data_IF_115754566663
#
_entry.id   IF_115754566663
#
_cell.length_a   1.000
_cell.length_b   1.000
_cell.length_c   1.000
_cell.angle_alpha   90.00
_cell.angle_beta   90.00
_cell.angle_gamma   90.00
#
_symmetry.space_group_name_H-M   'P 1'
#
loop_
_entity.id
_entity.type
_entity.pdbx_description
1 polymer ?
#
# COMPACT_ATOMS: atom_id res chain seq x y z
N UNK A 1 -15.34 57.79 54.27
CA UNK A 1 -14.43 56.84 53.60
C UNK A 1 -14.77 55.25 53.74
N UNK A 2 -15.24 54.85 52.71
CA UNK A 2 -15.51 53.16 52.65
C UNK A 2 -14.98 52.67 51.80
N UNK A 3 -14.13 51.84 52.43
CA UNK A 3 -13.22 51.12 51.68
C UNK A 3 -14.31 49.59 50.93
N UNK A 4 -13.94 49.87 49.57
CA UNK A 4 -14.24 48.55 48.74
C UNK A 4 -13.55 47.33 48.64
N UNK A 5 -13.53 46.54 49.57
CA UNK A 5 -13.43 45.00 49.08
C UNK A 5 -13.71 44.59 47.91
N UNK A 6 -12.70 44.26 47.20
CA UNK A 6 -12.95 43.33 46.02
C UNK A 6 -13.26 42.14 45.51
N UNK A 7 -13.86 41.34 45.62
CA UNK A 7 -14.10 39.78 46.23
C UNK A 7 -13.84 39.07 44.71
N UNK A 8 -12.30 38.49 44.80
CA UNK A 8 -11.86 37.79 43.45
C UNK A 8 -11.63 36.38 43.21
N UNK A 9 -12.88 35.75 44.68
CA UNK A 9 -12.52 33.80 44.47
C UNK A 9 -13.59 33.39 43.26
N UNK A 10 -14.44 33.82 42.28
CA UNK A 10 -15.06 33.47 41.44
C UNK A 10 -14.22 33.31 39.99
N UNK A 11 -13.23 34.26 39.87
CA UNK A 11 -12.20 34.32 38.62
C UNK A 11 -11.42 33.01 38.75
N UNK A 12 -11.08 32.44 39.33
CA UNK A 12 -9.58 31.78 39.97
C UNK A 12 -9.99 30.34 39.79
N UNK A 13 -11.63 29.84 40.01
CA UNK A 13 -12.01 28.66 39.82
C UNK A 13 -12.56 28.42 38.56
N UNK A 14 -12.74 29.24 37.70
CA UNK A 14 -13.13 29.47 36.11
C UNK A 14 -11.74 28.99 35.53
N UNK A 15 -10.46 29.11 35.71
CA UNK A 15 -9.16 28.94 35.13
C UNK A 15 -8.53 27.71 35.35
N UNK A 16 -8.95 26.91 36.59
CA UNK A 16 -8.77 25.68 36.67
C UNK A 16 -9.63 24.57 36.27
N UNK A 17 -10.85 24.83 35.82
CA UNK A 17 -11.67 24.04 35.04
C UNK A 17 -11.33 23.56 33.35
N UNK A 18 -10.62 24.64 32.83
CA UNK A 18 -10.10 24.15 31.73
C UNK A 18 -8.88 23.29 31.08
N UNK A 19 -7.40 23.00 32.62
CA UNK A 19 -6.75 22.33 31.93
C UNK A 19 -6.96 20.56 32.19
N UNK A 20 -8.14 20.04 31.97
CA UNK A 20 -8.15 18.68 31.62
C UNK A 20 -8.87 17.98 30.41
N UNK A 21 -9.37 18.66 29.83
CA UNK A 21 -9.21 18.07 28.04
C UNK A 21 -8.36 18.43 27.35
N UNK A 22 -6.96 17.69 27.46
CA UNK A 22 -5.85 17.42 26.14
C UNK A 22 -5.24 16.15 26.48
N UNK A 23 -5.60 15.09 26.76
CA UNK A 23 -4.64 13.65 26.67
C UNK A 23 -5.87 12.84 25.84
N UNK A 24 -6.46 12.59 24.63
CA UNK A 24 -6.80 11.16 24.09
C UNK A 24 -6.97 11.47 22.72
N UNK A 25 -6.09 11.91 21.84
CA UNK A 25 -6.33 11.59 20.89
C UNK A 25 -4.69 11.41 19.91
N UNK A 26 -3.93 10.17 20.28
CA UNK A 26 -2.97 9.67 20.03
C UNK A 26 -3.03 8.32 20.03
N UNK A 27 -3.63 7.54 19.16
CA UNK A 27 -3.45 5.95 19.15
C UNK A 27 -4.30 5.56 17.86
N UNK A 28 -5.19 6.10 16.77
CA UNK A 28 -5.48 5.61 15.81
C UNK A 28 -4.61 6.10 14.81
N UNK A 29 -3.17 6.04 14.41
CA UNK A 29 -3.16 6.87 13.18
C UNK A 29 -1.92 5.88 12.43
N UNK A 30 -1.87 4.67 13.73
CA UNK A 30 -0.95 3.73 12.80
C UNK A 30 -1.58 2.40 11.94
N UNK A 31 -2.65 2.02 11.69
CA UNK A 31 -3.23 1.10 11.53
C UNK A 31 -3.41 1.11 9.79
N UNK A 32 -3.62 2.19 9.25
CA UNK A 32 -3.68 2.69 7.73
C UNK A 32 -2.70 2.46 6.63
N UNK A 33 -1.88 2.90 6.68
CA UNK A 33 0.07 2.75 6.76
C UNK A 33 -0.15 1.76 5.30
N UNK A 34 -0.45 0.31 6.10
CA UNK A 34 -0.28 -0.55 4.78
C UNK A 34 -1.45 -1.07 4.48
N UNK A 35 -2.77 -0.63 4.20
CA UNK A 35 -3.87 -0.64 3.13
C UNK A 35 -3.45 0.40 2.31
N UNK A 36 -4.24 -0.19 1.11
CA UNK A 36 -4.89 1.14 -0.10
C UNK A 36 -5.16 1.75 0.51
N UNK A 37 -6.37 1.31 0.71
CA UNK A 37 -7.56 2.28 1.34
C UNK A 37 -7.53 2.80 2.55
N UNK A 38 -7.94 4.38 2.83
CA UNK A 38 -8.20 4.45 4.78
C UNK A 38 -9.28 3.86 5.32
N UNK A 39 -10.10 2.87 4.39
CA UNK A 39 -11.38 2.43 5.20
C UNK A 39 -11.62 0.87 4.13
N UNK A 40 -12.06 -0.35 3.73
CA UNK A 40 -12.95 -0.56 3.36
C UNK A 40 -13.72 -0.15 2.08
N UNK A 41 -13.80 -0.05 1.01
CA UNK A 41 -14.28 0.77 0.26
C UNK A 41 -15.05 -0.57 -1.03
N UNK A 42 -16.20 -0.05 -1.86
CA UNK A 42 -17.14 -1.02 -2.68
C UNK A 42 -15.89 -1.90 -3.90
N UNK A 43 -16.19 -2.74 -3.81
CA UNK A 43 -15.06 -3.44 -5.23
C UNK A 43 -15.98 -4.80 -5.49
N UNK A 44 -15.46 -5.12 -7.00
CA UNK A 44 -16.15 -6.75 -7.61
C UNK A 44 -15.38 -7.30 -7.80
N UNK A 45 -15.13 -8.79 -7.74
CA UNK A 45 -14.18 -9.65 -8.37
C UNK A 45 -15.01 -10.61 -9.00
N UNK A 46 -14.46 -10.51 -10.30
CA UNK A 46 -14.66 -11.08 -11.43
C UNK A 46 -13.82 -12.36 -11.55
N UNK A 47 -14.97 -13.79 -11.51
CA UNK A 47 -14.15 -14.90 -11.74
C UNK A 47 -14.15 -15.51 -13.21
N UNK A 48 -13.37 -16.08 -13.69
CA UNK A 48 -12.84 -16.68 -14.71
C UNK A 48 -14.52 -17.49 -15.10
N UNK A 49 -15.00 -17.95 -14.41
CA UNK A 49 -16.72 -18.60 -14.95
C UNK A 49 -17.50 -17.87 -14.95
N UNK A 50 -16.91 -16.20 -15.45
CA UNK A 50 -18.30 -15.27 -15.54
C UNK A 50 -19.20 -14.62 -14.53
N UNK A 51 -19.12 -15.09 -13.47
CA UNK A 51 -19.08 -14.55 -12.56
C UNK A 51 -18.92 -13.36 -11.47
N UNK A 52 -19.68 -12.24 -11.07
CA UNK A 52 -18.99 -11.49 -10.08
C UNK A 52 -19.85 -11.35 -8.98
N UNK A 53 -19.04 -11.45 -7.81
CA UNK A 53 -19.23 -11.03 -6.20
C UNK A 53 -18.76 -9.62 -5.85
N UNK A 54 -19.77 -9.31 -5.62
CA UNK A 54 -19.92 -7.25 -4.77
C UNK A 54 -19.23 -7.69 -3.00
N UNK A 55 -18.09 -6.95 -2.77
CA UNK A 55 -18.39 -6.70 -1.13
C UNK A 55 -17.25 -5.24 -0.97
N UNK A 56 -17.29 -5.01 0.50
CA UNK A 56 -16.64 -3.72 1.26
C UNK A 56 -14.72 -4.84 0.98
N UNK A 57 -14.36 -3.90 0.26
CA UNK A 57 -12.99 -4.24 -0.09
C UNK A 57 -11.32 -3.94 0.37
N UNK A 58 -10.70 -4.11 0.46
CA UNK A 58 -9.00 -3.36 0.43
C UNK A 58 -7.84 -4.61 0.04
N UNK A 59 -6.86 -3.91 0.12
CA UNK A 59 -5.79 -4.58 -0.16
C UNK A 59 -4.26 -4.59 0.79
N UNK A 60 -3.94 -5.40 1.47
CA UNK A 60 -3.26 -5.45 2.50
C UNK A 60 -1.60 -5.21 2.00
N UNK A 61 -0.95 -4.46 1.81
CA UNK A 61 0.62 -4.45 1.49
C UNK A 61 1.84 -5.40 2.02
N UNK A 62 1.65 -5.84 3.13
CA UNK A 62 2.36 -6.47 3.93
C UNK A 62 1.85 -8.18 3.33
N UNK A 63 0.74 -8.27 3.32
CA UNK A 63 0.72 -9.67 3.54
C UNK A 63 0.21 -9.79 1.95
N UNK A 64 0.29 -8.86 1.25
CA UNK A 64 -0.37 -8.93 0.21
C UNK A 64 -1.47 -9.67 -0.72
N UNK A 65 -2.36 -9.59 0.36
CA UNK A 65 -3.72 -10.19 0.16
C UNK A 65 -4.49 -8.90 -0.04
N UNK A 66 -5.45 -9.47 -0.97
CA UNK A 66 -7.23 -8.80 -1.07
C UNK A 66 -8.22 -9.45 -0.22
N UNK A 67 -8.53 -8.09 0.69
CA UNK A 67 -9.36 -8.80 1.73
C UNK A 67 -10.83 -8.16 1.71
N UNK A 68 -11.70 -8.44 1.93
CA UNK A 68 -13.47 -8.40 2.10
C UNK A 68 -13.69 -8.92 2.99
N UNK A 69 -15.18 -7.86 3.14
CA UNK A 69 -15.94 -8.13 4.45
C UNK A 69 -17.37 -9.36 4.30
N UNK A 70 -17.69 -10.18 4.88
CA UNK A 70 -18.74 -10.48 4.75
C UNK A 70 -19.02 -10.90 5.84
N UNK A 71 -20.69 -10.47 6.05
CA UNK A 71 -20.98 -10.87 7.64
C UNK A 71 -20.56 -9.75 8.14
N UNK A 72 -19.86 -8.94 8.97
CA UNK A 72 -19.25 -8.41 9.56
C UNK A 72 -18.00 -9.10 9.91
N UNK A 73 -17.20 -9.75 9.10
CA UNK A 73 -16.07 -10.84 9.16
C UNK A 73 -15.42 -10.42 8.12
N UNK A 74 -14.15 -9.58 8.75
CA UNK A 74 -12.90 -9.86 7.09
C UNK A 74 -12.48 -10.50 7.29
N UNK A 75 -12.22 -11.67 5.71
CA UNK A 75 -12.06 -12.21 5.18
C UNK A 75 -10.73 -12.15 4.13
N UNK A 76 -9.80 -12.80 3.49
CA UNK A 76 -9.06 -13.10 2.72
C UNK A 76 -9.27 -13.39 1.42
N UNK A 77 -9.01 -12.81 0.51
CA UNK A 77 -9.48 -13.59 -0.89
C UNK A 77 -8.60 -15.04 -1.08
N UNK A 78 -8.82 -15.81 -1.24
CA UNK A 78 -8.39 -17.53 -1.50
C UNK A 78 -8.90 -17.74 -2.91
N UNK A 79 -8.10 -18.75 -3.40
CA UNK A 79 -8.21 -19.75 -4.63
C UNK A 79 -7.98 -18.49 -5.85
N UNK A 80 -6.74 -17.50 -5.77
CA UNK A 80 -6.70 -16.50 -7.39
C UNK A 80 -6.37 -17.09 -7.87
N UNK A 81 -6.30 -18.70 -8.74
CA UNK A 81 -6.42 -19.02 -10.04
C UNK A 81 -7.78 -19.03 -10.69
N UNK A 82 -8.97 -18.78 -9.48
CA UNK A 82 -10.16 -18.94 -10.04
C UNK A 82 -11.02 -17.55 -10.09
N UNK A 83 -9.98 -16.68 -10.18
CA UNK A 83 -10.57 -15.22 -10.12
C UNK A 83 -9.83 -14.82 -11.15
N UNK A 84 -10.65 -14.01 -12.30
CA UNK A 84 -10.37 -12.99 -13.41
C UNK A 84 -9.09 -11.78 -12.80
N UNK A 85 -10.07 -11.24 -12.46
CA UNK A 85 -9.98 -9.36 -11.99
C UNK A 85 -10.47 -8.66 -10.66
N UNK A 86 -9.72 -8.19 -9.95
CA UNK A 86 -10.70 -7.50 -9.10
C UNK A 86 -10.65 -5.89 -9.65
N UNK A 87 -11.73 -5.50 -9.09
CA UNK A 87 -12.46 -3.82 -9.22
C UNK A 87 -12.57 -3.30 -8.28
N UNK A 88 -11.59 -2.22 -8.00
CA UNK A 88 -11.79 -1.64 -6.54
C UNK A 88 -11.79 -0.05 -6.91
N UNK A 89 -12.68 0.95 -6.77
CA UNK A 89 -13.15 2.06 -7.59
C UNK A 89 -12.30 1.97 -8.79
N UNK A 90 -11.57 2.92 -9.46
CA UNK A 90 -10.85 2.86 -10.38
C UNK A 90 -9.80 2.00 -10.59
N UNK A 91 -8.99 1.64 -9.80
CA UNK A 91 -8.06 0.65 -9.62
C UNK A 91 -8.21 -0.94 -10.41
N UNK A 92 -7.67 -1.29 -10.91
CA UNK A 92 -7.66 -3.09 -11.19
C UNK A 92 -6.67 -4.03 -11.16
N UNK A 93 -7.02 -4.90 -10.54
CA UNK A 93 -6.19 -5.56 -9.63
C UNK A 93 -6.00 -7.61 -10.33
N UNK A 94 -5.21 -7.67 -10.95
CA UNK A 94 -5.16 -9.40 -11.38
C UNK A 94 -4.23 -9.91 -10.57
N UNK A 95 -4.50 -11.05 -10.54
CA UNK A 95 -3.85 -12.47 -9.65
C UNK A 95 -2.22 -12.42 -10.61
N UNK A 96 -2.17 -12.99 -9.79
CA UNK A 96 -0.61 -13.41 -10.55
C UNK A 96 0.58 -14.25 -9.19
N UNK A 97 0.54 -15.33 -9.65
CA UNK A 97 0.66 -16.54 -8.75
C UNK A 97 -0.08 -16.96 -7.37
N UNK A 98 0.62 -16.17 -6.63
CA UNK A 98 -0.52 -16.07 -4.91
C UNK A 98 -0.40 -14.58 -4.67
N UNK A 99 0.14 -13.74 -5.03
CA UNK A 99 -0.40 -11.94 -4.67
C UNK A 99 -1.07 -11.35 -6.37
N UNK A 100 -1.71 -9.81 -6.04
CA UNK A 100 -2.28 -9.53 -7.16
C UNK A 100 -1.66 -8.17 -7.48
N UNK A 101 -1.56 -8.31 -8.52
CA UNK A 101 -0.84 -6.90 -9.41
C UNK A 101 -1.61 -6.06 -9.86
N UNK A 102 -1.28 -4.12 -9.30
CA UNK A 102 -2.45 -3.33 -9.80
C UNK A 102 -1.99 -3.21 -11.29
N UNK A 103 -2.77 -3.07 -12.51
CA UNK A 103 -2.80 -2.75 -13.63
C UNK A 103 -2.67 -1.11 -13.81
N UNK A 104 -1.35 -0.79 -14.38
CA UNK A 104 -1.40 1.15 -14.18
C UNK A 104 -1.86 1.11 -15.63
N UNK A 105 -1.17 0.63 -16.90
CA UNK A 105 -1.13 0.18 -17.95
C UNK A 105 -1.70 -0.38 -19.16
N UNK A 106 -2.67 -1.01 -19.84
CA UNK A 106 -2.91 -1.94 -20.30
C UNK A 106 -2.31 -1.11 -21.87
N UNK A 107 -2.16 -2.25 -22.39
CA UNK A 107 -1.71 -2.43 -24.01
C UNK A 107 -0.69 -3.62 -24.17
N UNK A 108 -0.13 -3.34 -25.47
CA UNK A 108 0.62 -4.24 -26.12
C UNK A 108 1.43 -4.60 -24.95
N UNK A 109 2.22 -3.35 -24.35
CA UNK A 109 3.16 -3.66 -23.45
C UNK A 109 2.59 -3.12 -22.10
N UNK A 110 2.06 -3.90 -20.82
CA UNK A 110 0.96 -3.75 -20.02
C UNK A 110 2.22 -3.04 -18.93
N UNK A 111 1.90 -2.21 -17.83
CA UNK A 111 2.75 -1.89 -16.73
C UNK A 111 1.68 -2.48 -15.91
N UNK A 112 2.37 -2.66 -14.32
CA UNK A 112 1.86 -3.45 -13.24
C UNK A 112 2.72 -3.08 -12.14
N UNK A 113 2.08 -2.67 -10.82
CA UNK A 113 2.20 -2.36 -9.82
C UNK A 113 1.93 -3.51 -8.72
N UNK A 114 2.92 -3.94 -8.04
CA UNK A 114 3.00 -5.12 -7.09
C UNK A 114 3.34 -4.39 -5.83
N UNK A 115 1.89 -3.51 -5.31
CA UNK A 115 1.95 -3.30 -3.75
C UNK A 115 2.66 -3.83 -2.55
N UNK A 116 3.06 -3.59 -2.16
CA UNK A 116 4.46 -3.73 -1.25
C UNK A 116 4.71 -2.84 -0.16
N UNK A 117 4.67 -3.90 1.27
CA UNK A 117 5.78 -2.68 2.22
C UNK A 117 6.65 -4.35 3.20
N UNK A 118 7.33 -4.03 3.42
CA UNK A 118 8.43 -4.40 4.43
C UNK A 118 7.84 -4.40 5.91
N UNK A 119 7.82 -5.18 6.79
CA UNK A 119 7.86 -4.20 8.11
C UNK A 119 9.54 -4.77 8.74
N UNK A 120 9.47 -3.83 9.32
CA UNK A 120 11.36 -3.46 9.79
C UNK A 120 11.19 -3.65 11.50
N UNK A 121 11.78 -4.58 11.95
CA UNK A 121 11.76 -4.44 13.58
C UNK A 121 12.37 -3.13 14.18
N UNK A 122 11.61 -2.27 15.18
CA UNK A 122 12.12 -1.15 15.88
C UNK A 122 13.43 -1.41 16.68
N UNK A 123 13.54 -2.83 17.12
CA UNK A 123 14.74 -3.08 18.10
C UNK A 123 14.25 -3.10 19.31
N UNK A 124 14.07 -3.79 20.58
CA UNK A 124 14.16 -3.85 21.70
C UNK A 124 15.29 -2.23 22.03
N UNK A 125 14.89 -1.83 23.08
CA UNK A 125 15.75 -0.81 24.16
C UNK A 125 16.71 -1.49 24.60
N UNK A 126 18.07 -0.91 24.26
CA UNK A 126 19.23 -2.20 25.48
C UNK A 126 19.12 -1.65 26.74
N UNK A 127 19.49 -1.95 27.33
CA UNK A 127 19.70 -1.10 28.89
C UNK A 127 20.85 -0.25 29.33
N UNK A 128 21.20 0.30 28.25
CA UNK A 128 22.50 1.39 27.79
C UNK A 128 22.31 2.18 27.32
N UNK A 129 20.68 2.58 26.82
CA UNK A 129 19.97 4.09 26.14
C UNK A 129 20.70 3.52 24.44
N UNK A 130 20.77 2.50 24.19
CA UNK A 130 21.12 2.61 22.67
C UNK A 130 19.78 1.62 22.26
N UNK A 131 19.70 1.19 21.09
CA UNK A 131 18.84 0.57 20.15
C UNK A 131 19.41 -0.70 19.84
N UNK A 132 19.30 -2.13 19.39
CA UNK A 132 20.28 -3.23 19.03
C UNK A 132 19.37 -3.04 17.60
N UNK A 133 19.71 -2.60 16.59
CA UNK A 133 19.29 -2.37 15.52
C UNK A 133 19.98 -4.13 15.00
N UNK A 134 19.27 -5.23 15.04
CA UNK A 134 18.75 -6.10 13.95
C UNK A 134 17.69 -5.98 13.65
N UNK A 135 18.14 -5.58 12.08
CA UNK A 135 16.92 -4.85 10.66
C UNK A 135 16.81 -6.72 10.37
N UNK A 136 15.95 -7.11 10.95
CA UNK A 136 15.60 -8.77 10.37
C UNK A 136 14.39 -8.24 9.38
N UNK A 137 14.78 -7.92 8.12
CA UNK A 137 13.65 -7.55 7.11
C UNK A 137 12.35 -9.44 7.45
N UNK A 138 11.33 -8.96 8.19
CA UNK A 138 10.49 -10.61 8.41
C UNK A 138 9.50 -10.23 6.56
N UNK A 139 9.65 -10.96 5.95
CA UNK A 139 8.87 -11.30 5.26
C UNK A 139 7.44 -12.11 5.89
N UNK A 140 6.17 -11.21 6.39
CA UNK A 140 5.04 -12.17 7.04
C UNK A 140 4.46 -12.45 5.68
N UNK A 141 4.61 -13.17 4.60
CA UNK A 141 3.59 -14.04 3.90
C UNK A 141 3.20 -14.82 4.69
N UNK A 142 1.83 -14.34 4.98
CA UNK A 142 0.68 -15.49 5.86
C UNK A 142 0.86 -15.29 7.06
N UNK A 143 0.36 -14.86 8.28
CA UNK A 143 -0.16 -15.35 9.33
C UNK A 143 -1.68 -15.45 9.24
N UNK A 144 -1.61 -16.26 8.62
CA UNK A 144 -3.34 -16.68 7.74
C UNK A 144 -3.43 -18.16 8.04
N UNK A 145 -3.35 -18.05 9.56
CA UNK A 145 -3.65 -19.94 10.06
C UNK A 145 -4.81 -19.92 10.43
N UNK A 146 -6.08 -19.70 9.81
CA UNK A 146 -7.33 -20.13 10.24
C UNK A 146 -7.86 -19.58 8.87
N UNK A 147 -9.02 -20.55 8.71
CA UNK A 147 -9.87 -20.79 7.42
C UNK A 147 -10.54 -19.62 7.34
N UNK A 148 -11.18 -18.92 8.51
CA UNK A 148 -12.18 -18.37 8.27
C UNK A 148 -12.26 -16.99 8.86
N UNK A 149 -10.84 -16.60 9.24
CA UNK A 149 -11.15 -14.74 9.84
C UNK A 149 -9.88 -14.02 9.60
N UNK A 150 -9.51 -12.81 8.67
CA UNK A 150 -8.83 -12.08 8.15
C UNK A 150 -8.44 -11.34 9.80
N UNK A 151 -7.02 -12.02 10.45
CA UNK A 151 -7.06 -11.09 11.87
C UNK A 151 -5.08 -10.51 11.68
N UNK A 152 -4.80 -9.72 11.06
CA UNK A 152 -3.67 -9.01 11.20
C UNK A 152 -3.55 -7.90 11.80
N UNK A 153 -2.80 -8.19 12.54
CA UNK A 153 -2.54 -6.72 13.62
C UNK A 153 -1.02 -6.86 13.57
N UNK A 154 -0.41 -5.36 13.01
CA UNK A 154 1.08 -4.79 13.29
C UNK A 154 1.42 -5.10 14.85
N UNK A 155 2.72 -5.36 15.10
CA UNK A 155 3.19 -5.89 16.19
C UNK A 155 3.92 -4.42 16.58
N UNK A 156 3.66 -4.03 18.13
CA UNK A 156 3.88 -2.49 18.55
C UNK A 156 5.57 -2.24 18.32
N UNK A 157 6.14 -3.68 18.15
CA UNK A 157 8.52 -2.64 17.69
C UNK A 157 8.27 -2.75 16.36
N UNK A 158 7.33 -2.67 15.40
CA UNK A 158 7.94 -2.77 13.79
C UNK A 158 7.10 -1.63 13.36
N UNK A 159 7.51 -1.23 12.36
CA UNK A 159 6.90 0.04 11.58
C UNK A 159 7.18 -0.65 9.93
N UNK A 160 6.46 0.38 9.27
CA UNK A 160 6.36 0.17 8.03
C UNK A 160 7.53 0.89 6.96
N UNK A 161 7.65 0.02 5.76
CA UNK A 161 8.73 0.46 5.08
C UNK A 161 8.00 0.35 3.03
N UNK A 162 7.72 1.63 2.41
CA UNK A 162 7.64 0.96 1.63
C UNK A 162 8.13 -0.18 0.29
N UNK A 163 7.88 -1.36 -0.38
CA UNK A 163 9.26 -2.19 -1.21
C UNK A 163 8.33 -2.31 -2.63
N UNK A 164 7.53 -1.35 -3.16
CA UNK A 164 6.65 -1.23 -3.68
C UNK A 164 7.65 -1.67 -5.27
N UNK A 165 7.30 -2.94 -6.28
CA UNK A 165 7.50 -3.42 -7.37
C UNK A 165 6.79 -2.78 -8.24
N UNK A 166 7.80 -2.64 -9.46
CA UNK A 166 6.49 -2.32 -10.98
C UNK A 166 7.04 -3.63 -12.05
N UNK A 167 6.48 -3.99 -12.81
CA UNK A 167 6.41 -4.92 -13.74
C UNK A 167 5.60 -4.42 -14.74
N UNK A 168 6.72 -5.12 -16.05
CA UNK A 168 6.26 -4.75 -17.60
C UNK A 168 5.34 -6.16 -17.90
N UNK A 169 4.40 -6.64 -18.51
CA UNK A 169 4.44 -7.60 -19.19
C UNK A 169 4.36 -7.06 -21.05
N UNK A 170 5.25 -7.91 -21.34
CA UNK A 170 5.45 -8.00 -22.72
C UNK A 170 5.31 -9.65 -23.57
N UNK A 171 4.48 -10.22 -24.08
CA UNK A 171 4.15 -11.14 -24.69
C UNK A 171 4.28 -12.47 -23.47
N UNK A 172 2.91 -12.37 -23.31
CA UNK A 172 2.78 -12.77 -21.46
C UNK A 172 3.94 -13.15 -20.38
N UNK A 173 4.75 -12.72 -21.00
CA UNK A 173 6.30 -12.80 -20.13
C UNK A 173 6.27 -11.33 -18.93
N UNK A 174 6.24 -11.64 -18.06
CA UNK A 174 6.42 -10.24 -16.84
C UNK A 174 7.95 -10.07 -16.42
N UNK A 175 8.78 -8.85 -16.45
CA UNK A 175 10.09 -8.48 -16.12
C UNK A 175 9.94 -7.25 -14.86
N UNK A 176 10.60 -7.49 -14.10
CA UNK A 176 11.19 -6.11 -13.57
C UNK A 176 11.40 -4.94 -14.27
N UNK A 177 10.65 -4.00 -13.40
CA UNK A 177 10.86 -2.26 -14.66
C UNK A 177 11.34 -1.47 -13.22
N UNK A 178 12.07 -2.07 -12.23
CA UNK A 178 12.22 -0.70 -11.25
C UNK A 178 13.49 0.19 -11.58
N UNK A 179 14.22 -0.42 -12.56
CA UNK A 179 15.58 0.57 -13.05
C UNK A 179 15.26 0.96 -14.94
N UNK A 180 15.88 1.69 -15.44
CA UNK A 180 16.02 1.66 -16.87
C UNK A 180 17.11 0.87 -17.47
N UNK A 181 17.58 0.47 -16.42
CA UNK A 181 18.66 -1.11 -17.31
C UNK A 181 17.30 -2.16 -17.10
N UNK A 182 16.57 -2.37 -15.95
CA UNK A 182 15.61 -3.26 -16.61
C UNK A 182 14.63 -3.48 -17.87
N UNK A 183 13.94 -1.98 -17.86
CA UNK A 183 13.14 -1.54 -19.08
C UNK A 183 14.11 -1.65 -20.38
N UNK A 184 14.89 -1.42 -20.85
CA UNK A 184 15.75 -1.31 -21.57
C UNK A 184 15.66 -2.83 -21.94
N UNK A 185 15.91 -3.60 -21.29
CA UNK A 185 16.26 -5.38 -21.40
C UNK A 185 15.10 -5.84 -22.08
N UNK A 186 13.70 -5.49 -22.02
CA UNK A 186 12.53 -5.59 -22.58
C UNK A 186 12.27 -4.90 -23.34
N UNK A 187 13.13 -4.02 -24.38
CA UNK A 187 12.88 -3.16 -25.46
C UNK A 187 14.56 -3.07 -25.85
N UNK A 188 14.55 -4.25 -26.54
CA UNK A 188 16.72 -4.22 -26.75
C UNK A 188 16.30 -3.59 -28.05
N UNK A 189 15.89 -3.54 -29.27
CA UNK A 189 15.48 -2.64 -30.37
C UNK A 189 15.38 -1.45 -30.23
N UNK A 190 14.90 -0.81 -29.10
CA UNK A 190 14.88 0.49 -28.70
C UNK A 190 15.06 1.70 -27.45
N UNK A 191 16.39 0.71 -26.80
CA UNK A 191 17.23 0.94 -25.89
C UNK A 191 17.44 2.66 -26.01
N UNK A 192 18.42 3.09 -27.05
CA UNK A 192 18.91 4.38 -27.04
C UNK A 192 17.78 5.33 -27.48
N UNK A 193 16.24 5.05 -27.63
CA UNK A 193 15.42 6.03 -27.81
C UNK A 193 14.66 6.13 -26.44
N UNK A 194 14.51 4.92 -25.48
CA UNK A 194 14.13 4.69 -24.85
C UNK A 194 14.94 5.88 -23.58
N UNK A 195 16.19 5.59 -23.77
CA UNK A 195 17.34 6.44 -22.53
C UNK A 195 17.01 7.48 -22.84
N UNK A 196 17.11 7.94 -24.47
CA UNK A 196 17.11 9.77 -25.04
C UNK A 196 15.78 10.02 -23.98
N UNK A 197 14.24 9.73 -24.45
CA UNK A 197 13.35 10.11 -23.95
C UNK A 197 12.84 10.05 -22.10
N UNK A 198 13.61 9.37 -21.95
CA UNK A 198 13.98 9.62 -20.19
C UNK A 198 14.66 10.74 -20.04
N UNK A 199 15.74 11.02 -20.09
CA UNK A 199 16.64 12.07 -20.12
C UNK A 199 15.95 13.43 -20.44
N UNK A 200 15.53 13.56 -21.93
CA UNK A 200 14.75 14.49 -22.35
C UNK A 200 13.49 15.00 -21.69
N UNK A 201 12.83 14.03 -20.88
CA UNK A 201 11.78 14.31 -20.38
C UNK A 201 11.92 14.40 -18.68
N UNK A 202 12.98 14.34 -18.35
CA UNK A 202 13.74 13.97 -16.79
C UNK A 202 12.97 12.66 -15.68
N UNK A 203 12.43 11.90 -16.39
CA UNK A 203 12.00 11.42 -15.85
C UNK A 203 12.34 10.02 -14.26
N UNK A 204 12.01 10.63 -13.63
CA UNK A 204 11.69 9.68 -12.36
C UNK A 204 11.60 7.92 -12.02
N UNK A 205 12.51 7.21 -12.82
CA UNK A 205 11.36 5.78 -12.49
C UNK A 205 11.01 5.30 -11.35
N UNK A 206 11.31 6.03 -10.10
CA UNK A 206 10.79 5.79 -9.24
C UNK A 206 8.98 6.53 -8.87
N UNK A 207 9.19 7.41 -9.40
CA UNK A 207 7.25 8.06 -9.58
C UNK A 207 6.57 6.98 -10.28
N UNK A 208 5.51 6.91 -10.06
CA UNK A 208 4.92 5.90 -10.92
C UNK A 208 4.29 6.79 -11.78
N UNK A 209 3.86 7.96 -11.79
CA UNK A 209 3.35 8.61 -12.95
C UNK A 209 4.40 9.13 -14.60
N UNK A 210 5.31 8.65 -14.00
CA UNK A 210 7.05 9.26 -15.02
C UNK A 210 6.94 8.07 -15.39
N UNK A 211 6.67 6.67 -14.81
CA UNK A 211 6.86 5.49 -15.02
C UNK A 211 5.83 5.31 -16.20
N UNK A 212 4.51 5.72 -16.08
CA UNK A 212 3.23 5.17 -16.81
C UNK A 212 3.66 5.70 -18.40
N UNK A 213 3.79 7.26 -17.78
CA UNK A 213 4.29 8.41 -19.25
C UNK A 213 5.38 7.55 -20.02
N UNK A 214 6.61 6.93 -19.60
CA UNK A 214 7.36 5.77 -20.51
C UNK A 214 6.79 4.72 -20.93
N UNK A 215 5.76 4.04 -19.89
CA UNK A 215 5.24 2.51 -20.68
C UNK A 215 3.85 3.22 -22.09
N UNK A 216 3.58 4.09 -21.55
CA UNK A 216 2.65 4.70 -22.79
C UNK A 216 3.82 4.87 -24.17
N UNK A 217 4.75 6.02 -23.69
CA UNK A 217 5.65 5.98 -24.91
C UNK A 217 6.09 5.03 -25.44
N UNK A 218 6.57 3.52 -24.44
CA UNK A 218 7.00 2.40 -25.34
C UNK A 218 5.91 1.51 -25.37
N UNK A 219 4.62 1.83 -25.84
CA UNK A 219 3.61 0.94 -26.76
C UNK A 219 3.59 1.81 -27.83
N UNK A 220 3.95 3.03 -28.32
CA UNK A 220 4.05 3.01 -29.39
C UNK A 220 5.12 3.17 -30.07
N UNK A 221 6.35 2.44 -29.84
CA UNK A 221 7.15 1.68 -30.33
C UNK A 221 7.16 0.01 -30.79
N UNK A 222 5.97 -0.57 -29.76
CA UNK A 222 5.49 -1.90 -30.44
C UNK A 222 4.31 -2.06 -31.33
N UNK A 223 4.77 -2.22 -32.30
CA UNK A 223 3.86 -2.18 -33.87
C UNK A 223 3.27 -3.98 -33.56
#
# INVERSE_FOLDING_TARGET
MKKQTHNYPLLILFLLLTAYCTDTQIQAQNDTTYYIFPELVQGSVKMKDGRIEVAMMDYNKITEEMIFEKDGVKLALDSLQTIDTVYIESRVFIPHIKVFYELLVKGKVSLFVQNKCNLVDSGDPSGYGGKTETGAVRNLSSVTNSVHTYKFKLPNNYYVTNATLFWIARNNTFYKANSSSQIMKVFPEKSKEIKQFIKDHKLDLKNTDDLITLIVKCNEFVR
#
